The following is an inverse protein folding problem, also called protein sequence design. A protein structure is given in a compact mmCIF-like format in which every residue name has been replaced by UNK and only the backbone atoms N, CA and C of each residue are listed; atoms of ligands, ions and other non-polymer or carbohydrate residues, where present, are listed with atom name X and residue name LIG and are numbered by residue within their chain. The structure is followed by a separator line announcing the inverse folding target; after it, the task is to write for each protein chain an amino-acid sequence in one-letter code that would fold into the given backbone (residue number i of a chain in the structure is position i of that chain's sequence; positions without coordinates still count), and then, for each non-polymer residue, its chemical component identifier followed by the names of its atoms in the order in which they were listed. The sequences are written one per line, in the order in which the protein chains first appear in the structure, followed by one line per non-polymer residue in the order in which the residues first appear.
data_IF_392702103090
#
_entry.id   IF_392702103090
#
_cell.length_a   1.000
_cell.length_b   1.000
_cell.length_c   1.000
_cell.angle_alpha   90.00
_cell.angle_beta   90.00
_cell.angle_gamma   90.00
#
_symmetry.space_group_name_H-M   'P 1'
#
loop_
_entity.id
_entity.type
_entity.pdbx_description
1 polymer ?
#
# COMPACT_ATOMS: atom_id res chain seq x y z
N UNK A 1 16.12 7.25 -6.74
CA UNK A 1 14.78 7.49 -6.14
C UNK A 1 13.66 7.37 -6.90
N UNK A 2 12.23 7.08 -5.72
CA UNK A 2 10.98 6.67 -6.30
C UNK A 2 9.88 7.72 -5.48
N UNK A 3 10.15 8.83 -6.40
CA UNK A 3 9.43 10.10 -5.69
C UNK A 3 7.98 9.37 -5.65
N UNK A 4 7.24 9.10 -5.86
CA UNK A 4 6.06 8.31 -6.13
C UNK A 4 5.87 7.35 -4.87
N UNK A 5 6.73 6.79 -4.17
CA UNK A 5 6.58 6.07 -2.94
C UNK A 5 6.53 7.09 -2.06
N UNK A 6 7.41 8.11 -1.84
CA UNK A 6 7.00 9.43 -0.74
C UNK A 6 5.74 9.62 0.07
N UNK A 7 5.01 9.19 -0.46
CA UNK A 7 3.36 9.86 -0.45
C UNK A 7 2.98 9.00 1.16
N UNK A 8 0.92 10.22 1.45
CA UNK A 8 0.98 9.42 3.01
C UNK A 8 0.84 8.24 2.94
N UNK A 9 0.38 7.59 1.89
CA UNK A 9 -0.31 6.15 1.92
C UNK A 9 0.81 4.89 2.20
N UNK A 10 1.97 5.36 2.38
CA UNK A 10 3.56 4.37 2.53
C UNK A 10 4.63 4.97 3.34
N UNK A 11 3.78 5.72 4.74
CA UNK A 11 5.12 6.26 5.43
C UNK A 11 5.25 5.32 5.94
N UNK A 12 4.75 4.15 6.73
CA UNK A 12 5.30 2.88 7.26
C UNK A 12 6.29 2.14 6.48
N UNK A 13 6.73 2.49 4.80
CA UNK A 13 7.14 1.78 4.55
C UNK A 13 9.22 2.94 4.20
N UNK A 14 9.34 3.88 5.15
CA UNK A 14 10.38 4.82 5.16
C UNK A 14 11.60 4.23 5.42
N UNK A 15 11.82 3.26 6.69
CA UNK A 15 13.09 2.51 6.60
C UNK A 15 13.36 1.71 5.70
N UNK A 16 12.81 1.25 5.15
CA UNK A 16 13.23 0.33 4.26
C UNK A 16 13.65 0.47 2.55
N UNK A 17 12.78 2.18 2.25
CA UNK A 17 13.08 2.94 1.45
C UNK A 17 14.73 3.46 1.42
N UNK A 18 14.45 3.88 2.84
CA UNK A 18 16.10 4.52 3.25
C UNK A 18 16.73 3.30 2.83
N UNK A 19 16.75 2.64 3.20
CA UNK A 19 18.12 1.35 3.23
C UNK A 19 18.28 0.81 1.88
N UNK A 20 16.99 1.19 0.49
CA UNK A 20 17.07 1.18 -0.60
C UNK A 20 18.29 2.13 -1.30
N UNK A 21 17.76 3.48 -0.91
CA UNK A 21 17.98 4.81 -1.08
C UNK A 21 19.78 4.96 -0.30
N UNK A 22 20.23 4.59 0.82
CA UNK A 22 21.51 3.90 0.82
C UNK A 22 22.30 2.97 0.06
N UNK A 23 21.46 2.06 -0.11
CA UNK A 23 22.31 1.45 -1.13
C UNK A 23 22.86 1.81 -2.44
N UNK A 24 21.99 2.44 -3.14
CA UNK A 24 22.06 3.04 -4.43
C UNK A 24 22.92 4.38 -4.19
N UNK A 25 22.90 5.09 -3.06
CA UNK A 25 24.01 5.85 -2.90
C UNK A 25 25.93 5.67 -3.08
N UNK A 26 26.10 4.28 -2.89
CA UNK A 26 27.07 3.58 -3.45
C UNK A 26 27.35 3.41 -4.84
N UNK A 27 26.28 4.08 -5.67
CA UNK A 27 27.24 4.31 -7.09
C UNK A 27 26.19 3.49 -8.24
N UNK A 28 25.85 4.22 -9.68
CA UNK A 28 25.37 3.32 -10.30
C UNK A 28 25.96 1.96 -10.69
N UNK A 29 26.95 1.90 -10.87
CA UNK A 29 27.41 0.72 -11.22
C UNK A 29 26.88 -0.50 -10.14
N UNK A 30 27.15 -0.17 -8.70
CA UNK A 30 26.67 -1.22 -7.63
C UNK A 30 25.16 -1.70 -7.73
N UNK A 31 24.47 -0.28 -8.10
CA UNK A 31 22.67 -0.58 -8.28
C UNK A 31 22.89 -1.55 -9.50
N UNK A 32 23.75 -0.91 -10.91
CA UNK A 32 23.47 -1.91 -12.14
C UNK A 32 23.53 -3.19 -11.95
N UNK A 33 24.25 -4.12 -11.18
CA UNK A 33 25.06 -4.87 -11.01
C UNK A 33 24.31 -5.74 -9.89
N UNK A 34 22.82 -5.09 -9.77
CA UNK A 34 21.86 -6.11 -8.83
C UNK A 34 22.37 -6.05 -7.53
N UNK A 35 23.10 -5.20 -6.76
CA UNK A 35 23.73 -5.75 -5.26
C UNK A 35 23.01 -5.05 -4.42
N UNK A 36 21.82 -3.91 -4.81
CA UNK A 36 20.85 -4.00 -3.73
C UNK A 36 19.32 -4.25 -4.17
N UNK A 37 19.75 -5.97 -4.12
CA UNK A 37 18.31 -6.36 -4.17
C UNK A 37 17.45 -7.09 -3.03
N UNK A 38 18.43 -7.41 -1.92
CA UNK A 38 17.72 -7.86 -1.06
C UNK A 38 17.25 -6.05 -0.41
N UNK A 39 17.45 -5.19 -0.53
CA UNK A 39 16.84 -4.04 -0.24
C UNK A 39 15.48 -3.74 -0.63
N UNK A 40 15.66 -3.85 -2.30
CA UNK A 40 14.48 -3.84 -2.81
C UNK A 40 13.53 -4.48 -2.80
N UNK A 41 13.55 -6.00 -2.18
CA UNK A 41 12.94 -6.83 -2.23
C UNK A 41 12.08 -6.51 -0.97
N UNK A 42 12.51 -5.62 0.28
CA UNK A 42 11.95 -5.30 1.29
C UNK A 42 10.92 -4.70 1.40
N UNK A 43 11.42 -3.66 0.56
CA UNK A 43 10.76 -2.23 -0.39
C UNK A 43 9.29 -2.85 -0.68
N UNK A 44 9.52 -4.06 -1.70
CA UNK A 44 8.24 -4.42 -2.07
C UNK A 44 7.37 -5.25 -1.76
N UNK A 45 8.20 -5.60 -0.37
CA UNK A 45 7.08 -6.67 0.82
C UNK A 45 5.91 -5.49 1.51
N UNK A 46 6.93 -4.39 2.00
CA UNK A 46 6.10 -3.18 2.84
C UNK A 46 5.07 -3.05 2.33
N UNK A 47 5.63 -2.46 0.56
CA UNK A 47 4.32 -1.66 -0.10
C UNK A 47 3.02 -2.68 -0.41
N UNK A 48 3.63 -4.20 -0.64
CA UNK A 48 2.51 -5.19 -0.45
C UNK A 48 1.74 -5.53 0.44
N UNK A 49 2.07 -5.30 1.55
CA UNK A 49 1.66 -5.29 3.08
C UNK A 49 0.53 -3.95 3.29
N UNK A 50 1.20 -3.09 2.65
CA UNK A 50 0.13 -1.75 3.00
C UNK A 50 -0.87 -1.95 2.04
N UNK A 51 -0.36 -2.02 0.79
CA UNK A 51 -1.77 -2.44 -0.03
C UNK A 51 -2.97 -3.07 -0.03
N UNK A 52 -2.52 -4.50 0.67
CA UNK A 52 -3.29 -5.69 0.78
C UNK A 52 -4.13 -4.97 2.40
N UNK A 53 -3.46 -4.06 3.38
CA UNK A 53 -4.06 -3.41 4.46
C UNK A 53 -5.46 -2.64 4.06
N UNK A 54 -4.85 -1.51 3.23
CA UNK A 54 -5.75 -0.72 2.45
C UNK A 54 -7.12 -1.76 1.86
N UNK A 55 -6.68 -2.56 0.99
CA UNK A 55 -7.68 -3.54 0.18
C UNK A 55 -9.00 -3.94 1.45
N UNK A 56 -7.91 -4.42 2.58
CA UNK A 56 -8.83 -4.85 3.54
C UNK A 56 -10.13 -4.18 4.36
N UNK A 57 -9.28 -2.45 4.62
CA UNK A 57 -10.15 -1.90 4.97
C UNK A 57 -11.39 -1.08 3.97
N UNK A 58 -10.93 -1.19 2.31
CA UNK A 58 -11.91 -0.53 2.01
C UNK A 58 -12.70 -1.63 1.58
N UNK A 59 -12.56 -2.53 1.87
CA UNK A 59 -13.44 -3.99 2.07
C UNK A 59 -14.79 -3.74 2.93
N UNK A 60 -14.13 -3.72 4.06
CA UNK A 60 -14.82 -3.33 5.31
C UNK A 60 -15.75 -2.37 5.61
N UNK A 61 -15.47 -1.20 4.63
CA UNK A 61 -16.16 0.03 4.52
C UNK A 61 -17.61 -0.38 2.72
N UNK A 62 -17.10 -0.95 2.13
CA UNK A 62 -17.64 -1.26 1.44
C UNK A 62 -18.87 -2.19 1.54
N UNK A 63 -18.55 -3.08 2.71
CA UNK A 63 -19.55 -4.35 2.99
C UNK A 63 -20.16 -3.26 3.98
N UNK A 64 -19.82 -2.35 4.79
CA UNK A 64 -20.79 -1.57 5.80
C UNK A 64 -21.49 -0.43 4.84
N UNK A 65 -21.32 0.13 3.85
CA UNK A 65 -22.07 0.75 3.24
C UNK A 65 -22.79 0.19 2.26
N UNK A 66 -22.45 -1.39 1.79
CA UNK A 66 -23.78 -2.40 1.30
C UNK A 66 -25.00 -2.71 2.17
N UNK A 67 -24.41 -3.00 3.19
CA UNK A 67 -25.67 -3.15 4.63
C UNK A 67 -26.72 -1.85 4.74
N UNK A 68 -26.11 -0.73 4.88
CA UNK A 68 -27.06 0.28 4.72
C UNK A 68 -28.28 0.57 3.71
N UNK A 69 -26.96 0.12 2.56
CA UNK A 69 -28.23 1.03 1.37
C UNK A 69 -29.23 -0.64 1.68
N UNK A 70 -28.41 -1.62 2.04
CA UNK A 70 -29.80 -2.81 1.72
C UNK A 70 -30.98 -2.39 3.01
N UNK A 71 -30.58 -1.95 4.04
CA UNK A 71 -31.35 -2.09 4.74
C UNK A 71 -32.69 -0.80 4.78
N UNK A 72 -32.03 0.27 4.14
CA UNK A 72 -32.70 1.26 3.37
C UNK A 72 -33.98 1.14 2.18
N UNK A 73 -33.54 0.26 1.38
CA UNK A 73 -34.38 -0.72 0.55
C UNK A 73 -35.26 -1.35 1.52
N UNK A 74 -34.95 -2.50 2.34
CA UNK A 74 -36.29 -3.27 2.89
C UNK A 74 -37.14 -2.31 3.45
N UNK A 75 -36.31 -1.08 3.96
CA UNK A 75 -37.73 -0.12 4.72
C UNK A 75 -38.31 0.87 3.70
N UNK A 76 -37.97 1.08 2.43
CA UNK A 76 -38.48 1.62 1.74
C UNK A 76 -40.12 0.09 0.99
N UNK A 77 -39.47 -0.76 0.90
CA UNK A 77 -40.18 -2.16 0.08
C UNK A 77 -41.59 -2.75 1.52
N UNK A 78 -40.95 -2.29 2.58
CA UNK A 78 -41.93 -2.49 3.97
C UNK A 78 -43.03 -1.22 4.02
N UNK A 79 -42.81 -0.06 3.43
CA UNK A 79 -43.68 1.24 3.75
C UNK A 79 -44.35 1.56 2.47
N UNK A 80 -44.08 0.32 1.46
CA UNK A 80 -44.82 1.09 -0.15
C UNK A 80 -46.06 -0.40 -0.51
#
# INVERSE_FOLDING_TARGET
MHPHLHTKDNKNCEEVMNALEECHARGFLWKSMGMCTKAKHQVNMCLRAERLERTRQNREVAKEKRAKIESVWAEIDANS
#
